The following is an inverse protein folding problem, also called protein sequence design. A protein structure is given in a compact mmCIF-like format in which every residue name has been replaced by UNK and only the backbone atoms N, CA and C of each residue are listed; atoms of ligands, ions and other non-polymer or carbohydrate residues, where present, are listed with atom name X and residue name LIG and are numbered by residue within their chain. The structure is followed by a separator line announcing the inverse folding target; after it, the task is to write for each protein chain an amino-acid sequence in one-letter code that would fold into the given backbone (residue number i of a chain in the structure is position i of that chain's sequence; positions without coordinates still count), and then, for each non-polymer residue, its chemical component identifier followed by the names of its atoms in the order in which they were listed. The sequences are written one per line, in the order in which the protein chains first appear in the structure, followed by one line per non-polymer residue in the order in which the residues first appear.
data_IF_158909538684
#
_entry.id   IF_158909538684
#
_cell.length_a   1.000
_cell.length_b   1.000
_cell.length_c   1.000
_cell.angle_alpha   90.00
_cell.angle_beta   90.00
_cell.angle_gamma   90.00
#
_symmetry.space_group_name_H-M   'P 1'
#
loop_
_entity.id
_entity.type
_entity.pdbx_description
1 polymer ?
#
# COMPACT_ATOMS: atom_id res chain seq x y z
N UNK A 1 11.40 -16.29 2.77
CA UNK A 1 11.70 -14.92 3.22
C UNK A 1 11.67 -14.46 4.28
N UNK A 2 12.55 -13.90 5.16
CA UNK A 2 12.96 -13.38 6.14
C UNK A 2 12.43 -11.94 6.66
N UNK A 3 12.48 -10.99 7.52
CA UNK A 3 11.82 -9.81 7.25
C UNK A 3 13.21 -8.75 7.01
N UNK A 4 14.15 -8.81 7.33
CA UNK A 4 14.97 -8.44 6.64
C UNK A 4 15.18 -8.30 5.36
N UNK A 5 14.97 -9.56 4.18
CA UNK A 5 15.10 -9.65 3.06
C UNK A 5 13.85 -8.59 2.72
N UNK A 6 12.14 -8.92 3.54
CA UNK A 6 11.56 -8.22 2.49
C UNK A 6 12.04 -6.44 2.46
N UNK A 7 12.27 -6.17 3.80
CA UNK A 7 13.00 -4.70 3.76
C UNK A 7 13.96 -4.36 3.02
N UNK A 8 14.99 -4.93 2.36
CA UNK A 8 15.86 -4.84 1.61
C UNK A 8 15.06 -5.00 0.27
N UNK A 9 14.03 -5.59 -0.11
CA UNK A 9 13.38 -5.60 -1.55
C UNK A 9 12.55 -3.59 -1.58
N UNK A 10 11.79 -4.05 -0.66
CA UNK A 10 11.25 -2.52 -0.26
C UNK A 10 11.99 -1.47 -0.29
N UNK A 11 13.75 -1.34 0.35
CA UNK A 11 13.96 -0.41 -0.15
C UNK A 11 14.84 -0.46 -1.17
N UNK A 12 15.28 -1.01 -2.06
CA UNK A 12 15.35 -1.19 -3.31
C UNK A 12 14.49 -0.47 -4.33
N UNK A 13 13.50 -0.92 -4.11
CA UNK A 13 11.74 -0.50 -5.03
C UNK A 13 11.89 0.47 -4.22
N UNK A 14 12.03 1.13 -2.94
CA UNK A 14 11.54 3.10 -2.95
C UNK A 14 12.70 3.76 -3.52
N UNK A 15 14.29 3.28 -3.12
CA UNK A 15 15.21 4.21 -3.90
C UNK A 15 15.01 4.34 -5.46
N UNK A 16 14.35 3.38 -6.13
CA UNK A 16 13.72 3.32 -7.97
C UNK A 16 12.54 4.55 -8.01
N UNK A 17 11.77 4.20 -7.14
CA UNK A 17 10.67 5.03 -7.36
C UNK A 17 9.96 6.18 -6.37
N UNK A 18 10.64 6.83 -5.89
CA UNK A 18 10.40 7.60 -4.38
C UNK A 18 9.53 7.25 -3.41
N UNK A 19 8.39 6.25 -4.22
CA UNK A 19 7.11 5.57 -3.04
C UNK A 19 7.65 4.82 -2.22
N UNK A 20 6.42 5.12 -0.97
CA UNK A 20 6.35 4.46 0.45
C UNK A 20 5.64 2.97 -0.16
N UNK A 21 6.33 1.77 -0.25
CA UNK A 21 5.96 0.60 -0.09
C UNK A 21 5.86 -0.10 0.55
N UNK A 22 4.97 -1.12 0.53
CA UNK A 22 4.30 -1.45 2.23
C UNK A 22 3.70 -3.19 1.44
N UNK A 23 4.08 -4.18 2.51
CA UNK A 23 3.72 -5.56 2.04
C UNK A 23 2.46 -6.19 3.21
N UNK A 24 1.41 -6.03 2.36
CA UNK A 24 0.41 -6.64 3.44
C UNK A 24 0.17 -8.25 3.78
N UNK A 25 -0.88 -8.57 4.49
CA UNK A 25 -1.10 -10.31 4.56
C UNK A 25 -2.42 -10.26 4.25
N UNK A 26 -2.81 -11.66 4.18
CA UNK A 26 -4.16 -11.55 3.65
C UNK A 26 -5.42 -11.27 4.20
N UNK A 27 -5.17 -11.12 5.51
CA UNK A 27 -6.07 -10.27 6.06
C UNK A 27 -5.87 -8.74 6.48
N UNK A 28 -4.90 -8.12 5.28
CA UNK A 28 -4.84 -6.37 4.95
C UNK A 28 -3.90 -6.24 6.23
N UNK A 29 -2.98 -6.60 7.22
CA UNK A 29 -2.54 -6.26 7.95
C UNK A 29 -1.01 -5.63 7.25
N UNK A 30 -0.35 -5.27 8.15
CA UNK A 30 1.00 -4.64 7.36
C UNK A 30 2.04 -5.10 8.32
N UNK A 31 2.79 -6.27 7.24
CA UNK A 31 3.74 -6.99 7.52
C UNK A 31 5.20 -5.91 7.47
N UNK A 32 5.64 -5.43 6.92
CA UNK A 32 6.55 -4.58 6.75
C UNK A 32 6.56 -3.40 5.75
N UNK A 33 6.73 -2.59 5.67
CA UNK A 33 6.99 -1.14 4.93
C UNK A 33 8.62 -0.65 4.90
N UNK A 34 8.55 0.20 3.31
CA UNK A 34 9.93 1.19 3.69
C UNK A 34 9.62 2.58 2.67
N UNK A 35 9.63 3.45 3.45
CA UNK A 35 10.17 3.42 4.75
C UNK A 35 9.38 3.12 5.78
N UNK A 36 9.44 2.83 6.80
CA UNK A 36 8.31 2.38 7.73
C UNK A 36 7.70 3.32 8.67
N UNK A 37 7.87 4.76 8.38
CA UNK A 37 7.17 5.69 8.82
C UNK A 37 5.62 5.96 7.78
N UNK A 38 4.54 6.01 7.41
CA UNK A 38 3.69 6.72 7.01
C UNK A 38 4.05 8.38 6.44
N UNK A 39 3.71 8.57 5.82
CA UNK A 39 3.96 9.90 4.89
C UNK A 39 3.67 10.99 5.84
N UNK A 40 3.82 11.96 5.93
CA UNK A 40 3.77 12.87 7.02
C UNK A 40 2.25 13.30 7.20
N UNK A 41 1.37 13.71 6.18
CA UNK A 41 -0.07 13.73 6.34
C UNK A 41 -0.68 12.68 6.42
N UNK A 42 -0.48 11.35 5.99
CA UNK A 42 -0.80 10.04 6.08
C UNK A 42 -0.78 9.71 7.71
N UNK A 43 0.11 9.81 8.35
CA UNK A 43 0.33 10.01 9.59
C UNK A 43 -0.19 10.77 10.50
N UNK A 44 -0.67 12.19 9.74
CA UNK A 44 -1.79 12.96 10.66
C UNK A 44 -2.91 12.29 10.90
N UNK A 45 -3.41 12.31 9.70
CA UNK A 45 -4.96 11.36 9.18
C UNK A 45 -4.94 10.02 10.38
N UNK A 46 -4.42 9.34 10.07
CA UNK A 46 -4.42 7.99 10.84
C UNK A 46 -4.34 8.30 12.33
N UNK A 47 -3.91 9.73 12.96
CA UNK A 47 -3.81 9.97 14.00
C UNK A 47 -5.60 10.16 14.71
N UNK A 48 -6.18 10.20 13.92
CA UNK A 48 -7.84 10.34 14.34
C UNK A 48 -8.49 9.04 14.10
N UNK A 49 -9.05 8.40 15.23
CA UNK A 49 -9.66 7.11 14.54
C UNK A 49 -10.25 6.64 13.97
N UNK A 50 -11.40 8.04 13.74
CA UNK A 50 -12.42 7.08 12.62
C UNK A 50 -11.86 8.00 10.96
N UNK A 51 -10.93 8.28 11.15
CA UNK A 51 -10.46 8.98 9.91
C UNK A 51 -9.36 7.32 9.44
N UNK A 52 -8.70 6.71 10.81
CA UNK A 52 -7.85 5.51 10.49
C UNK A 52 -9.13 4.40 10.12
N UNK A 53 -9.82 4.46 10.79
CA UNK A 53 -11.15 3.25 10.32
C UNK A 53 -11.54 3.35 8.91
N UNK A 54 -11.66 4.18 8.41
CA UNK A 54 -11.91 5.25 6.60
C UNK A 54 -11.16 5.10 5.87
N UNK A 55 -9.52 4.99 6.13
CA UNK A 55 -8.33 4.56 5.52
C UNK A 55 -8.27 2.74 5.33
N UNK A 56 -8.21 2.44 6.38
CA UNK A 56 -8.33 0.76 6.27
C UNK A 56 -9.85 0.27 5.77
N UNK A 57 -10.77 0.94 5.35
CA UNK A 57 -11.89 0.20 4.77
C UNK A 57 -11.51 0.42 3.36
N UNK A 58 -10.80 1.99 2.78
CA UNK A 58 -10.21 2.36 1.50
C UNK A 58 -9.53 1.16 1.06
N UNK A 59 -8.65 1.02 1.83
CA UNK A 59 -7.55 -0.23 1.47
C UNK A 59 -8.35 -1.58 0.94
N UNK A 60 -8.53 -1.88 2.15
CA UNK A 60 -10.14 -3.58 1.96
C UNK A 60 -10.99 -3.25 0.62
N UNK A 61 -11.65 -2.01 -0.02
CA UNK A 61 -12.22 -2.37 -1.25
C UNK A 61 -11.38 -2.54 -2.31
N UNK A 62 -10.04 -1.77 -1.50
CA UNK A 62 -8.76 -1.61 -3.32
C UNK A 62 -8.25 -3.36 -3.24
N UNK A 63 -7.79 -3.99 -2.79
CA UNK A 63 -7.41 -5.41 -2.32
C UNK A 63 -8.24 -5.82 -3.00
N UNK A 64 -9.66 -6.05 -2.03
CA UNK A 64 -10.54 -7.01 -3.09
C UNK A 64 -10.33 -6.94 -4.45
N UNK A 65 -11.15 -5.61 -4.98
CA UNK A 65 -10.95 -5.05 -6.09
C UNK A 65 -9.68 -5.76 -7.06
N UNK A 66 -8.70 -5.75 -6.64
CA UNK A 66 -6.80 -6.80 -6.83
C UNK A 66 -7.46 -7.73 -6.81
N UNK A 67 -7.79 -8.60 -5.91
CA UNK A 67 -7.92 -9.92 -6.12
C UNK A 67 -9.47 -10.12 -6.92
N UNK A 68 -10.03 -9.65 -7.31
CA UNK A 68 -11.16 -9.97 -7.65
C UNK A 68 -10.74 -9.91 -9.74
N UNK A 69 -9.62 -8.67 -10.01
CA UNK A 69 -9.18 -8.76 -11.43
C UNK A 69 -8.48 -9.55 -11.40
N UNK A 70 -7.52 -10.21 -10.84
CA UNK A 70 -5.80 -10.70 -10.15
C UNK A 70 -5.42 -9.73 -10.95
N UNK A 71 -4.93 -8.52 -10.90
CA UNK A 71 -4.63 -7.11 -11.45
C UNK A 71 -3.99 -6.14 -10.56
N UNK A 72 -3.09 -5.35 -10.48
CA UNK A 72 -2.61 -4.26 -10.05
C UNK A 72 -3.93 -3.40 -10.36
N UNK A 73 -4.47 -2.99 -9.35
CA UNK A 73 -5.35 -1.66 -9.00
C UNK A 73 -4.73 -0.64 -8.52
N UNK A 74 -4.76 0.74 -9.45
CA UNK A 74 -4.87 1.91 -9.16
C UNK A 74 -5.74 2.73 -8.71
N UNK A 75 -6.03 3.74 -7.77
CA UNK A 75 -6.91 4.27 -7.18
C UNK A 75 -6.54 5.54 -6.69
N UNK A 76 -7.67 6.18 -6.61
CA UNK A 76 -7.33 7.39 -5.32
C UNK A 76 -8.25 7.29 -3.73
N UNK A 77 -7.30 7.43 -2.87
CA UNK A 77 -8.18 8.00 -1.72
C UNK A 77 -8.86 8.78 -1.27
N UNK A 78 -9.47 8.59 -0.47
CA UNK A 78 -10.37 9.55 0.09
C UNK A 78 -9.97 10.86 0.27
N UNK A 79 -8.93 11.04 0.21
CA UNK A 79 -8.48 12.40 0.35
C UNK A 79 -7.47 12.73 -0.81
N UNK A 80 -7.93 11.95 -1.73
CA UNK A 80 -7.09 12.26 -3.51
C UNK A 80 -5.96 12.14 -3.36
N UNK A 81 -5.28 11.05 -2.59
CA UNK A 81 -4.32 10.47 -2.87
C UNK A 81 -4.13 9.27 -3.82
N UNK A 82 -3.03 8.91 -5.03
CA UNK A 82 -2.99 7.90 -6.19
C UNK A 82 -1.87 7.08 -4.95
N UNK A 83 -2.96 5.55 -4.88
CA UNK A 83 -2.57 4.44 -4.79
C UNK A 83 -2.61 3.68 -5.27
N UNK A 84 -1.38 2.71 -5.55
CA UNK A 84 -1.76 1.33 -6.03
C UNK A 84 -1.28 0.08 -5.26
N UNK A 85 -2.56 -1.61 -5.72
CA UNK A 85 -2.18 -2.36 -4.65
C UNK A 85 -2.14 -3.43 -5.78
N UNK A 86 -1.29 -4.37 -5.35
CA UNK A 86 -0.90 -5.43 -6.62
C UNK A 86 -1.06 -6.59 -5.78
N UNK A 87 -2.37 -8.23 -6.30
CA UNK A 87 -2.01 -8.90 -5.25
C UNK A 87 -0.93 -10.33 -5.65
N UNK A 88 -0.69 -10.44 -4.47
CA UNK A 88 0.62 -11.27 -4.67
C UNK A 88 0.03 -13.01 -4.44
N UNK A 89 0.35 -13.62 -5.34
CA UNK A 89 0.45 -14.86 -5.52
C UNK A 89 1.38 -15.92 -5.53
N UNK A 90 1.30 -16.66 -4.72
CA UNK A 90 2.11 -18.05 -4.44
C UNK A 90 1.55 -19.79 -4.83
N UNK A 91 2.56 -19.71 -6.14
CA UNK A 91 1.36 -21.43 -6.91
C UNK A 91 0.04 -20.87 -6.76
N UNK A 92 -0.86 -19.76 -7.05
CA UNK A 92 -2.14 -19.60 -7.45
C UNK A 92 -2.90 -19.26 -6.30
N UNK A 93 -2.45 -19.40 -4.83
CA UNK A 93 -2.77 -19.20 -3.99
C UNK A 93 -2.57 -17.67 -3.32
N UNK A 94 -3.61 -16.97 -3.11
CA UNK A 94 -3.53 -15.51 -2.63
C UNK A 94 -2.28 -15.48 -1.05
N UNK A 95 -1.14 -14.77 -0.79
CA UNK A 95 -0.35 -14.54 -0.05
C UNK A 95 -0.08 -13.63 0.19
N UNK A 96 -0.62 -11.87 0.00
CA UNK A 96 -1.16 -10.88 0.28
C UNK A 96 -1.27 -9.70 -0.51
N UNK A 97 -0.49 -8.87 -0.43
CA UNK A 97 -0.42 -7.58 -1.17
C UNK A 97 0.95 -6.77 -1.30
N UNK A 98 1.09 -6.50 -2.73
CA UNK A 98 2.25 -4.98 -2.68
C UNK A 98 0.94 -3.91 -2.73
N UNK A 99 1.33 -2.98 -1.81
CA UNK A 99 1.14 -1.72 -1.86
C UNK A 99 2.18 -0.32 -2.03
N UNK A 100 1.88 0.48 -2.89
CA UNK A 100 2.54 1.77 -2.56
C UNK A 100 1.99 3.14 -3.12
N UNK A 101 2.04 3.82 -3.04
CA UNK A 101 1.99 5.28 -2.97
C UNK A 101 1.85 6.68 -2.29
N UNK A 102 0.62 6.77 -2.26
CA UNK A 102 0.42 7.90 -1.27
C UNK A 102 0.71 9.23 -1.87
N UNK A 103 0.35 9.43 -3.28
CA UNK A 103 1.52 10.67 -3.75
C UNK A 103 -0.08 11.46 -4.21
N UNK A 104 0.53 13.08 -4.17
CA UNK A 104 -0.70 13.56 -4.71
C UNK A 104 -0.06 13.44 -6.59
N UNK A 105 -0.82 13.72 -7.29
CA UNK A 105 -1.08 14.08 -8.90
C UNK A 105 -0.51 15.46 -8.72
N UNK A 106 0.42 16.07 -9.17
CA UNK A 106 1.47 17.09 -9.08
C UNK A 106 0.31 17.45 -11.01
N UNK A 107 -0.08 18.32 -11.17
CA UNK A 107 -0.47 19.04 -12.47
C UNK A 107 0.62 19.81 -13.10
N UNK A 108 0.98 19.58 -14.25
CA UNK A 108 2.45 19.68 -14.98
C UNK A 108 1.42 21.49 -15.36
N UNK A 109 2.11 22.55 -14.30
CA UNK A 109 1.66 23.74 -15.23
C UNK A 109 2.21 24.13 -16.61
#
# INVERSE_FOLDING_TARGET
MNREEIITVLSELHKITGFRISLHGTDFEEIAAYPDSPLPFCAAVNSIKSEHERCLECDRIACRRAVETKKTHVYRCRYGLTEAVSPLYNFGILTGFLMMGQVAECDED
#
